data_IF_000804192246
#
_entry.id   IF_000804192246
#
_cell.length_a   1.000
_cell.length_b   1.000
_cell.length_c   1.000
_cell.angle_alpha   90.00
_cell.angle_beta   90.00
_cell.angle_gamma   90.00
#
_symmetry.space_group_name_H-M   'P 1'
#
loop_
_entity.id
_entity.type
_entity.pdbx_description
1 polymer ?
#
# COMPACT_ATOMS: atom_id res chain seq x y z
N UNK A 1 14.74 48.59 8.22
CA UNK A 1 15.20 47.99 8.77
C UNK A 1 16.51 48.16 8.95
N UNK A 2 16.63 47.77 10.55
CA UNK A 2 18.24 47.74 11.17
C UNK A 2 19.04 46.61 10.84
N UNK A 3 20.03 46.77 10.82
CA UNK A 3 21.34 45.53 10.30
C UNK A 3 20.83 43.94 11.38
N UNK A 4 20.62 44.27 11.99
CA UNK A 4 20.03 43.68 13.40
C UNK A 4 18.71 42.61 12.85
N UNK A 5 18.20 43.57 12.12
CA UNK A 5 16.60 42.88 11.45
C UNK A 5 17.02 41.93 10.00
N UNK A 6 17.50 42.68 9.38
CA UNK A 6 17.86 42.06 8.26
C UNK A 6 18.89 40.79 8.50
N UNK A 7 19.58 40.83 9.06
CA UNK A 7 20.76 39.17 9.79
C UNK A 7 19.63 38.48 10.39
N UNK A 8 18.44 38.92 11.37
CA UNK A 8 17.74 38.33 11.22
C UNK A 8 16.64 37.48 10.46
N UNK A 9 16.53 38.23 9.52
CA UNK A 9 15.14 37.51 8.39
C UNK A 9 15.87 36.67 7.42
N UNK A 10 17.67 37.17 7.29
CA UNK A 10 18.08 36.18 6.44
C UNK A 10 18.48 34.53 7.34
N UNK A 11 18.80 34.67 8.64
CA UNK A 11 18.99 33.91 9.02
C UNK A 11 17.71 32.50 9.19
N UNK A 12 16.54 33.42 9.57
CA UNK A 12 14.81 32.67 9.56
C UNK A 12 14.71 32.06 7.87
N UNK A 13 15.34 32.77 6.48
CA UNK A 13 15.33 32.28 5.44
C UNK A 13 15.70 31.33 5.28
N UNK A 14 17.24 30.91 5.88
CA UNK A 14 18.13 29.41 6.23
C UNK A 14 17.62 28.90 6.63
N UNK A 15 17.04 29.20 7.83
CA UNK A 15 16.22 27.99 8.71
C UNK A 15 15.11 27.48 8.27
N UNK A 16 14.38 28.10 7.35
CA UNK A 16 13.11 27.77 6.11
C UNK A 16 13.61 26.72 5.23
N UNK A 17 14.76 27.43 4.41
CA UNK A 17 15.17 26.44 3.31
C UNK A 17 16.13 25.43 4.09
N UNK A 18 16.74 24.89 5.05
CA UNK A 18 16.85 23.89 5.54
C UNK A 18 16.05 23.15 5.50
N UNK A 19 15.09 23.74 6.51
CA UNK A 19 14.08 22.77 6.79
C UNK A 19 13.21 22.31 5.50
N UNK A 20 13.11 23.14 4.12
CA UNK A 20 12.57 22.57 3.31
C UNK A 20 13.51 21.32 2.32
N UNK A 21 14.41 21.23 2.24
CA UNK A 21 15.63 20.36 2.01
C UNK A 21 15.79 19.28 2.85
N UNK A 22 15.45 19.16 4.14
CA UNK A 22 15.63 17.94 5.12
C UNK A 22 15.05 16.91 4.48
N UNK A 23 14.32 16.23 4.35
CA UNK A 23 13.74 15.35 3.88
C UNK A 23 14.82 15.15 2.63
N UNK A 24 15.02 15.51 1.57
CA UNK A 24 15.72 15.45 0.09
C UNK A 24 17.31 14.94 0.96
N UNK A 25 18.25 15.57 2.12
CA UNK A 25 19.07 15.31 2.98
C UNK A 25 19.03 13.99 3.27
N UNK A 26 17.79 13.87 4.05
CA UNK A 26 17.62 12.56 5.15
C UNK A 26 17.74 11.24 3.89
N UNK A 27 17.00 11.65 2.97
CA UNK A 27 16.51 10.12 1.51
C UNK A 27 18.07 10.11 0.41
N UNK A 28 18.70 10.92 0.21
CA UNK A 28 20.11 11.07 -0.83
C UNK A 28 21.14 10.51 0.70
N UNK A 29 21.40 11.21 1.88
CA UNK A 29 22.33 11.33 2.31
C UNK A 29 22.71 10.83 3.53
N UNK A 30 21.50 10.49 4.00
CA UNK A 30 21.24 9.62 5.62
C UNK A 30 21.03 8.32 5.72
N UNK A 31 20.05 8.21 4.51
CA UNK A 31 19.09 6.62 4.73
C UNK A 31 19.94 6.03 3.60
N UNK A 32 20.91 4.51 4.23
CA UNK A 32 21.26 3.27 3.62
C UNK A 32 20.55 3.10 2.38
N UNK A 33 21.50 2.58 1.42
CA UNK A 33 20.66 1.66 0.04
C UNK A 33 20.08 0.81 0.99
N UNK A 34 20.07 0.09 1.45
CA UNK A 34 19.40 -1.10 1.40
C UNK A 34 17.84 -0.64 2.64
N UNK A 35 17.99 0.32 3.44
CA UNK A 35 16.63 1.14 3.72
C UNK A 35 16.03 1.99 2.35
N UNK A 36 16.47 2.19 1.59
CA UNK A 36 15.82 2.92 0.26
C UNK A 36 15.35 1.85 -0.31
N UNK A 37 15.46 0.72 -0.92
CA UNK A 37 15.12 -0.45 -1.28
C UNK A 37 13.90 -0.69 -0.77
N UNK A 38 14.22 -1.30 0.56
CA UNK A 38 12.81 -0.93 1.66
C UNK A 38 11.79 -0.54 1.05
N UNK A 39 12.14 0.77 1.85
CA UNK A 39 11.02 1.88 1.72
C UNK A 39 10.27 2.39 0.32
N UNK A 40 10.88 2.06 -0.65
CA UNK A 40 10.45 1.60 -2.47
C UNK A 40 10.11 0.60 -2.69
N UNK A 41 9.80 -0.47 -1.56
CA UNK A 41 8.88 -1.48 -1.84
C UNK A 41 7.47 -1.37 -1.63
N UNK A 42 6.66 -2.16 -2.14
CA UNK A 42 5.13 -2.42 -1.79
C UNK A 42 4.78 -2.38 -0.46
N UNK A 43 3.59 -1.60 -0.06
CA UNK A 43 2.82 -1.95 1.37
C UNK A 43 3.14 -3.44 1.69
N UNK A 44 2.63 -4.31 0.87
CA UNK A 44 2.79 -6.25 0.98
C UNK A 44 4.62 -6.52 1.47
N UNK A 45 5.35 -6.16 0.79
CA UNK A 45 6.93 -6.21 1.14
C UNK A 45 7.15 -5.39 1.91
N UNK A 46 6.81 -4.70 2.85
CA UNK A 46 7.03 -4.01 3.70
C UNK A 46 6.52 -4.86 5.37
N UNK A 47 5.16 -5.17 5.19
CA UNK A 47 4.48 -5.77 6.27
C UNK A 47 5.71 -7.43 6.19
N UNK A 48 5.76 -8.21 5.13
CA UNK A 48 6.35 -9.54 4.68
C UNK A 48 7.84 -9.25 5.25
N UNK A 49 8.88 -7.92 5.49
CA UNK A 49 10.16 -8.54 5.82
C UNK A 49 9.85 -7.50 7.34
N UNK A 50 9.20 -6.61 8.05
CA UNK A 50 8.91 -6.27 9.36
C UNK A 50 8.37 -7.72 9.95
N UNK A 51 7.46 -8.34 9.23
CA UNK A 51 7.14 -9.29 10.23
C UNK A 51 7.92 -10.87 10.32
N UNK A 52 9.07 -10.64 9.45
CA UNK A 52 10.47 -11.30 9.31
C UNK A 52 11.51 -11.28 10.12
N UNK A 53 11.44 -9.66 10.43
CA UNK A 53 12.59 -9.31 10.86
C UNK A 53 11.99 -9.59 12.64
N UNK A 54 10.59 -9.08 12.94
CA UNK A 54 9.67 -9.63 14.25
C UNK A 54 10.20 -10.76 14.59
N UNK A 55 10.01 -11.97 13.81
CA UNK A 55 9.66 -13.41 14.05
C UNK A 55 11.60 -13.70 14.12
N UNK A 56 12.46 -13.15 13.88
CA UNK A 56 13.76 -13.40 14.08
C UNK A 56 14.30 -12.72 15.58
N UNK A 57 13.63 -11.78 15.59
CA UNK A 57 14.20 -11.04 17.17
C UNK A 57 13.45 -11.82 18.26
N UNK A 58 12.08 -12.23 17.93
CA UNK A 58 11.53 -12.76 19.09
C UNK A 58 12.32 -13.85 19.18
N UNK A 59 12.58 -14.79 18.28
CA UNK A 59 13.66 -16.04 19.00
C UNK A 59 14.99 -15.67 19.22
N UNK A 60 15.54 -14.31 18.76
CA UNK A 60 16.87 -14.09 19.32
C UNK A 60 16.50 -13.66 20.82
N UNK A 61 15.59 -13.06 21.02
CA UNK A 61 15.00 -13.10 22.79
C UNK A 61 14.85 -13.77 23.23
N UNK A 62 13.98 -15.00 22.89
CA UNK A 62 13.78 -16.21 23.74
C UNK A 62 14.86 -16.99 23.83
N UNK A 63 16.09 -16.94 22.96
CA UNK A 63 17.23 -17.98 23.01
C UNK A 63 17.96 -16.90 24.26
N UNK A 64 18.10 -15.61 24.28
CA UNK A 64 19.05 -14.93 24.71
C UNK A 64 18.10 -15.36 26.44
N UNK A 65 17.14 -14.87 26.71
CA UNK A 65 16.53 -15.24 28.01
C UNK A 65 16.26 -16.66 28.37
N UNK A 66 16.84 -17.71 27.51
CA UNK A 66 16.90 -19.53 27.97
C UNK A 66 18.18 -19.33 28.52
N UNK A 67 19.12 -18.72 27.89
CA UNK A 67 20.74 -18.88 28.24
C UNK A 67 21.16 -18.38 29.38
N UNK A 68 20.33 -16.86 29.77
CA UNK A 68 20.93 -15.95 30.51
C UNK A 68 19.77 -14.95 31.17
N UNK A 69 18.86 -15.33 31.41
CA UNK A 69 17.49 -14.69 31.87
C UNK A 69 17.59 -13.32 32.87
N UNK A 70 18.48 -13.31 33.29
CA UNK A 70 19.17 -11.63 34.05
C UNK A 70 20.18 -10.88 33.44
N UNK A 71 20.39 -11.22 32.03
CA UNK A 71 21.36 -10.44 31.34
C UNK A 71 20.56 -9.07 31.05
N UNK A 72 21.52 -8.26 30.69
CA UNK A 72 21.11 -6.89 30.53
C UNK A 72 20.29 -6.80 29.10
N UNK A 73 19.41 -5.80 28.35
CA UNK A 73 18.90 -6.07 27.30
C UNK A 73 19.76 -5.48 26.29
N UNK A 74 20.10 -6.47 24.82
CA UNK A 74 20.73 -5.58 23.76
C UNK A 74 20.96 -4.10 23.58
N UNK A 75 21.25 -3.50 23.06
CA UNK A 75 20.97 -2.14 22.84
C UNK A 75 20.07 -2.18 21.88
N UNK A 76 20.48 -3.43 20.95
CA UNK A 76 19.04 -3.44 19.39
C UNK A 76 17.63 -3.16 19.98
N UNK A 77 17.62 -3.90 20.79
CA UNK A 77 16.14 -4.25 21.37
C UNK A 77 15.70 -3.08 22.21
N UNK A 78 16.55 -2.08 22.55
CA UNK A 78 16.46 -1.28 24.04
C UNK A 78 15.06 -0.46 23.92
N UNK A 79 15.02 0.15 22.77
CA UNK A 79 13.20 0.24 22.03
C UNK A 79 12.20 -0.10 22.71
N UNK A 80 12.17 -1.59 22.74
CA UNK A 80 11.38 -2.14 23.64
C UNK A 80 11.20 -2.42 24.54
N UNK A 81 11.71 -1.65 25.55
CA UNK A 81 11.42 -0.72 26.96
C UNK A 81 10.19 -0.18 27.18
N UNK A 82 10.62 0.74 26.05
CA UNK A 82 9.42 1.73 26.44
C UNK A 82 8.02 1.33 26.20
N UNK A 83 7.76 0.35 25.25
CA UNK A 83 6.30 -0.80 25.53
C UNK A 83 6.26 -1.60 26.70
N UNK A 84 7.27 -1.98 26.80
CA UNK A 84 7.18 -2.58 28.34
C UNK A 84 6.58 -2.03 29.31
N UNK A 85 7.11 -1.01 29.51
CA UNK A 85 6.74 -0.14 30.72
C UNK A 85 5.96 0.46 30.84
N UNK A 86 4.75 1.06 29.15
CA UNK A 86 3.27 1.05 29.12
C UNK A 86 2.35 0.04 29.45
N UNK A 87 3.28 -1.48 29.06
CA UNK A 87 2.60 -2.83 29.52
C UNK A 87 2.02 -2.93 30.99
N UNK A 88 3.46 -2.85 31.83
CA UNK A 88 3.62 -2.59 33.00
C UNK A 88 2.93 -1.81 33.53
N UNK A 89 2.36 -0.57 33.38
CA UNK A 89 1.79 0.30 33.78
C UNK A 89 -0.05 0.18 33.76
N UNK A 90 -0.72 -0.30 32.52
CA UNK A 90 -1.53 -0.92 32.49
C UNK A 90 -1.79 -2.11 33.59
N UNK A 91 -0.98 -2.96 33.40
CA UNK A 91 -0.90 -4.17 34.72
C UNK A 91 -0.60 -3.66 35.90
N UNK A 92 -1.03 -2.18 36.66
CA UNK A 92 -0.30 -1.84 37.62
C UNK A 92 0.78 -2.00 38.07
N UNK A 93 1.72 -2.52 37.59
CA UNK A 93 2.91 -3.12 38.28
C UNK A 93 3.93 -2.11 38.02
N UNK A 94 5.45 -2.09 38.48
CA UNK A 94 6.06 -1.17 38.48
C UNK A 94 7.50 -1.61 37.32
N UNK A 95 7.71 -1.22 36.54
CA UNK A 95 8.80 -1.92 35.51
C UNK A 95 10.39 -1.33 36.84
N UNK A 96 10.98 -2.82 36.53
CA UNK A 96 12.28 -2.50 37.28
C UNK A 96 12.90 -1.38 36.88
N UNK A 97 14.33 -0.57 37.83
CA UNK A 97 15.10 0.06 37.69
C UNK A 97 16.14 0.05 36.73
N UNK A 98 16.97 -1.37 36.76
CA UNK A 98 17.64 -2.18 35.89
C UNK A 98 16.82 -3.06 35.08
N UNK A 99 16.34 -3.09 34.04
CA UNK A 99 15.66 -4.32 33.75
C UNK A 99 16.24 -5.28 33.08
N UNK A 100 16.01 -6.41 33.31
CA UNK A 100 16.68 -7.76 32.64
C UNK A 100 16.16 -8.22 31.06
N UNK A 101 16.55 -9.01 30.65
CA UNK A 101 15.65 -9.36 29.09
C UNK A 101 14.36 -10.24 29.66
N UNK A 102 14.46 -11.15 31.55
CA UNK A 102 12.76 -11.52 31.87
C UNK A 102 12.52 -10.47 32.14
N UNK A 103 12.65 -9.62 32.49
CA UNK A 103 11.56 -8.10 32.58
C UNK A 103 10.97 -7.87 31.85
N UNK A 104 11.95 -7.54 30.56
CA UNK A 104 11.16 -7.06 29.41
C UNK A 104 10.14 -7.73 28.70
N UNK A 105 10.50 -9.43 28.52
CA UNK A 105 9.45 -10.53 27.91
C UNK A 105 8.69 -10.33 28.90
N UNK A 106 8.60 -10.29 30.50
CA UNK A 106 7.47 -10.45 31.68
C UNK A 106 6.27 -9.23 31.14
N UNK A 107 6.57 -8.16 30.48
CA UNK A 107 5.74 -7.24 30.03
C UNK A 107 4.95 -7.17 28.49
N UNK A 108 4.76 -8.57 28.07
CA UNK A 108 4.38 -8.75 27.32
C UNK A 108 3.15 -10.03 27.31
N UNK A 109 2.21 -10.08 26.67
CA UNK A 109 1.24 -11.13 27.99
C UNK A 109 1.48 -12.40 27.09
N UNK A 110 1.65 -12.61 25.60
CA UNK A 110 2.03 -13.49 24.78
C UNK A 110 2.86 -13.03 23.66
N UNK A 111 3.56 -14.21 23.26
CA UNK A 111 4.46 -14.17 22.13
C UNK A 111 4.54 -13.48 20.81
N UNK A 112 2.59 -13.06 20.96
CA UNK A 112 2.01 -12.67 19.64
C UNK A 112 2.12 -10.87 19.73
N UNK A 113 1.86 -10.00 20.87
CA UNK A 113 1.94 -9.47 21.54
C UNK A 113 3.48 -8.76 21.13
N UNK A 114 4.51 -9.53 21.65
CA UNK A 114 5.84 -8.98 21.33
C UNK A 114 5.57 -8.63 20.00
N UNK A 115 5.78 -9.90 18.87
CA UNK A 115 5.79 -9.76 17.44
C UNK A 115 5.32 -8.45 17.34
N UNK A 116 4.17 -8.31 17.31
CA UNK A 116 3.19 -6.84 16.86
C UNK A 116 3.90 -5.81 17.56
N UNK A 117 4.67 -5.76 18.57
CA UNK A 117 5.19 -4.38 19.04
C UNK A 117 6.94 -4.50 17.92
N UNK A 118 7.70 -5.27 18.37
CA UNK A 118 8.55 -5.25 17.23
C UNK A 118 8.34 -5.13 16.12
N UNK A 119 7.27 -5.50 14.94
CA UNK A 119 6.69 -5.41 13.77
C UNK A 119 6.55 -3.74 13.47
N UNK A 120 5.63 -3.35 14.44
CA UNK A 120 5.55 -2.19 14.51
C UNK A 120 6.50 -1.23 14.21
N UNK A 121 7.57 -1.33 14.85
CA UNK A 121 8.67 -0.38 15.50
C UNK A 121 9.27 -0.55 13.96
N UNK A 122 9.69 -1.60 13.26
CA UNK A 122 10.29 -1.83 12.06
C UNK A 122 9.45 -1.34 10.68
N UNK A 123 8.28 -1.71 10.81
CA UNK A 123 6.99 -0.57 10.32
C UNK A 123 7.34 0.73 9.84
N UNK A 124 7.24 1.35 11.34
CA UNK A 124 7.32 2.80 11.06
C UNK A 124 8.59 2.91 10.90
N UNK A 125 9.76 2.28 11.07
CA UNK A 125 11.02 3.32 10.67
C UNK A 125 11.00 3.00 9.23
N UNK A 126 10.78 1.82 8.94
CA UNK A 126 10.45 2.21 6.71
C UNK A 126 9.40 3.03 6.04
N UNK A 127 8.72 3.19 7.11
CA UNK A 127 7.26 4.23 6.75
C UNK A 127 8.26 5.77 6.79
N UNK A 128 8.57 5.68 8.05
CA UNK A 128 9.31 7.07 7.83
C UNK A 128 10.59 7.01 7.01
N UNK A 129 11.00 6.38 6.31
CA UNK A 129 12.35 6.51 5.24
C UNK A 129 11.49 6.48 4.17
N UNK A 130 9.62 5.88 3.52
CA UNK A 130 9.17 6.46 2.38
C UNK A 130 8.58 7.55 2.50
N UNK A 131 8.55 8.16 4.07
CA UNK A 131 8.14 9.35 3.87
C UNK A 131 8.64 10.48 3.52
N UNK A 132 10.56 10.59 3.86
CA UNK A 132 11.60 11.29 3.22
C UNK A 132 11.63 11.16 1.74
N UNK A 133 11.09 10.38 0.80
CA UNK A 133 10.88 9.87 -0.20
C UNK A 133 10.45 10.89 -0.93
N UNK A 134 8.86 10.43 -0.34
CA UNK A 134 7.92 11.12 -0.75
C UNK A 134 7.91 12.72 -0.90
N UNK A 135 8.75 12.77 0.09
CA UNK A 135 8.84 14.60 0.42
C UNK A 135 9.94 15.58 -0.25
N UNK A 136 10.94 14.08 -0.48
CA UNK A 136 11.76 14.52 -1.50
C UNK A 136 11.85 15.22 -2.52
N UNK A 137 12.86 16.47 -3.03
CA UNK A 137 13.02 16.40 -4.09
C UNK A 137 13.40 15.88 -5.30
N UNK A 138 12.28 14.89 -6.33
CA UNK A 138 12.80 14.13 -6.90
C UNK A 138 13.88 14.43 -8.13
N UNK A 139 14.98 13.71 -8.26
CA UNK A 139 15.76 13.59 -9.06
C UNK A 139 15.35 13.07 -10.25
N UNK A 140 15.78 13.72 -11.67
CA UNK A 140 15.13 13.42 -13.13
C UNK A 140 16.20 12.30 -13.86
N UNK A 141 15.63 11.84 -14.45
CA UNK A 141 15.99 10.69 -15.39
C UNK A 141 17.33 10.31 -15.60
N UNK A 142 18.13 12.05 -16.30
CA UNK A 142 19.55 11.94 -16.30
C UNK A 142 20.34 11.72 -15.02
N UNK A 143 19.83 11.84 -14.10
CA UNK A 143 20.54 12.11 -12.23
C UNK A 143 20.65 10.78 -11.61
N UNK A 144 19.41 10.15 -11.63
CA UNK A 144 18.76 8.57 -11.48
C UNK A 144 19.08 7.71 -11.61
N UNK A 145 18.99 7.80 -12.98
CA UNK A 145 18.44 6.01 -13.77
C UNK A 145 16.91 6.27 -14.00
N UNK A 146 16.11 5.18 -14.48
CA UNK A 146 14.60 5.05 -14.00
C UNK A 146 14.25 3.71 -14.66
N UNK A 147 13.21 3.68 -14.35
CA UNK A 147 12.33 2.38 -14.71
C UNK A 147 11.84 2.40 -16.40
N UNK A 148 12.29 1.24 -17.03
CA UNK A 148 11.48 1.25 -18.42
C UNK A 148 10.41 -0.20 -18.40
N UNK A 149 9.33 0.19 -18.91
CA UNK A 149 7.97 -0.81 -19.13
C UNK A 149 7.87 -0.58 -20.31
N UNK A 150 7.52 -1.91 -20.91
CA UNK A 150 6.55 -2.61 -22.37
C UNK A 150 5.67 -3.30 -21.96
N UNK A 151 4.52 -2.21 -21.98
CA UNK A 151 2.99 -2.98 -22.18
C UNK A 151 2.20 -3.31 -23.43
N UNK A 152 1.64 -4.70 -23.25
CA UNK A 152 1.09 -5.46 -24.64
C UNK A 152 -0.40 -4.97 -24.24
N UNK A 153 -1.09 -4.61 -25.48
CA UNK A 153 -2.43 -4.15 -25.27
C UNK A 153 -2.91 -5.70 -25.99
N UNK A 154 -3.85 -5.76 -25.49
CA UNK A 154 -5.10 -7.15 -26.26
C UNK A 154 -6.15 -6.73 -26.97
N UNK A 155 -5.90 -6.44 -28.15
CA UNK A 155 -6.38 -5.74 -29.38
C UNK A 155 -7.55 -6.43 -29.64
N UNK A 156 -6.82 -8.06 -29.54
CA UNK A 156 -8.11 -8.99 -30.37
C UNK A 156 -9.29 -9.27 -29.12
N UNK A 157 -9.01 -9.10 -27.92
CA UNK A 157 -10.18 -9.38 -26.80
C UNK A 157 -10.89 -7.90 -26.95
N UNK A 158 -10.63 -6.83 -27.31
CA UNK A 158 -11.42 -5.38 -27.44
C UNK A 158 -11.35 -5.79 -28.60
N UNK A 159 -11.64 -6.33 -30.24
CA UNK A 159 -12.28 -6.39 -30.89
C UNK A 159 -13.33 -6.93 -31.24
N UNK A 160 -13.33 -8.09 -30.29
CA UNK A 160 -14.07 -9.44 -30.05
C UNK A 160 -15.22 -8.84 -29.52
N UNK A 161 -15.62 -7.69 -28.74
CA UNK A 161 -16.82 -7.10 -28.27
C UNK A 161 -17.12 -6.14 -28.85
N UNK A 162 -17.15 -5.97 -30.20
CA UNK A 162 -17.96 -5.09 -31.38
C UNK A 162 -18.52 -5.95 -32.42
N UNK A 163 -17.98 -7.01 -32.42
CA UNK A 163 -18.45 -7.66 -33.68
C UNK A 163 -17.56 -7.91 -34.91
N UNK A 164 -17.79 -8.39 -36.16
CA UNK A 164 -17.08 -8.61 -37.18
C UNK A 164 -16.96 -7.43 -37.99
N UNK A 165 -15.63 -6.78 -37.86
CA UNK A 165 -15.13 -5.53 -38.65
C UNK A 165 -14.29 -5.82 -39.84
N UNK A 166 -14.16 -5.29 -40.71
CA UNK A 166 -13.51 -5.32 -41.85
C UNK A 166 -11.56 -4.97 -41.66
N UNK A 167 -10.68 -5.36 -42.43
CA UNK A 167 -9.69 -5.24 -42.27
C UNK A 167 -9.42 -3.71 -41.79
N UNK A 168 -9.69 -2.61 -42.59
CA UNK A 168 -9.43 -0.86 -42.85
C UNK A 168 -10.23 -0.39 -41.46
N UNK A 169 -11.77 -1.03 -41.05
CA UNK A 169 -12.24 -0.37 -39.62
C UNK A 169 -11.28 -1.31 -38.55
N UNK A 170 -10.68 -2.20 -38.60
CA UNK A 170 -10.33 -3.22 -37.38
C UNK A 170 -8.38 -2.19 -37.53
N UNK A 171 -8.19 -1.88 -38.51
CA UNK A 171 -6.87 -1.33 -38.23
C UNK A 171 -7.10 0.08 -37.35
N UNK A 172 -8.01 1.17 -38.15
CA UNK A 172 -8.54 2.33 -37.45
C UNK A 172 -8.97 1.91 -35.90
N UNK A 173 -9.04 1.67 -35.90
CA UNK A 173 -9.62 0.80 -34.55
C UNK A 173 -8.44 0.53 -33.36
N UNK A 174 -7.59 -0.50 -33.58
CA UNK A 174 -6.47 -1.10 -33.38
C UNK A 174 -5.46 0.69 -33.41
N UNK A 175 -5.66 1.33 -33.59
CA UNK A 175 -4.97 2.88 -34.00
C UNK A 175 -5.45 3.67 -32.86
N UNK A 176 -6.44 3.98 -33.08
CA UNK A 176 -7.36 4.85 -32.20
C UNK A 176 -7.68 4.05 -30.41
N UNK A 177 -7.83 3.01 -30.61
CA UNK A 177 -7.70 1.77 -29.04
C UNK A 177 -6.36 2.52 -28.59
N UNK A 178 -5.41 1.88 -29.37
CA UNK A 178 -3.40 2.55 -29.23
C UNK A 178 -3.60 4.03 -28.70
N UNK A 179 -4.18 4.87 -29.26
CA UNK A 179 -3.64 6.48 -29.46
C UNK A 179 -4.94 6.77 -27.78
N UNK A 180 -5.60 6.21 -27.59
CA UNK A 180 -6.33 6.18 -26.13
C UNK A 180 -5.80 5.48 -25.36
N UNK A 181 -5.58 4.33 -25.01
CA UNK A 181 -4.19 3.48 -24.10
C UNK A 181 -3.13 4.56 -23.93
N UNK A 182 -2.89 5.04 -24.73
CA UNK A 182 -1.57 6.39 -24.30
C UNK A 182 -2.11 7.65 -23.43
N UNK A 183 -3.19 8.26 -23.89
CA UNK A 183 -3.56 9.12 -23.18
C UNK A 183 -4.22 8.61 -21.50
N UNK A 184 -4.84 7.87 -21.76
CA UNK A 184 -5.08 7.11 -20.33
C UNK A 184 -4.07 6.70 -19.52
N UNK A 185 -2.88 6.12 -19.53
CA UNK A 185 -1.73 5.92 -19.38
C UNK A 185 -0.89 7.38 -19.07
N UNK A 186 -1.03 8.30 -19.44
CA UNK A 186 -0.49 9.46 -19.28
C UNK A 186 -0.91 10.29 -18.28
N UNK A 187 -2.98 10.33 -18.54
CA UNK A 187 -3.24 10.84 -17.43
C UNK A 187 -3.41 10.29 -15.90
N UNK A 188 -3.21 8.97 -16.06
CA UNK A 188 -2.97 7.96 -14.61
C UNK A 188 -1.54 8.31 -13.86
N UNK A 189 -0.22 8.06 -14.98
CA UNK A 189 0.80 8.53 -14.32
C UNK A 189 1.21 10.21 -14.20
N UNK A 190 0.46 11.08 -14.69
CA UNK A 190 0.25 12.41 -14.05
C UNK A 190 -0.05 12.48 -12.99
N UNK A 191 -1.27 12.09 -12.32
CA UNK A 191 -1.61 12.01 -11.49
C UNK A 191 -0.94 11.65 -9.77
N UNK A 192 0.29 10.46 -10.54
CA UNK A 192 1.87 10.25 -9.79
C UNK A 192 2.78 11.26 -8.82
N UNK A 193 2.45 12.66 -9.74
CA UNK A 193 3.12 13.68 -9.89
C UNK A 193 4.81 13.41 -10.48
N UNK A 194 4.81 12.28 -10.80
CA UNK A 194 5.82 11.81 -11.45
C UNK A 194 6.32 12.75 -12.79
N UNK A 195 7.46 13.62 -12.52
CA UNK A 195 8.39 14.01 -13.12
C UNK A 195 8.60 13.85 -14.72
N UNK A 196 8.22 14.29 -16.04
CA UNK A 196 8.37 13.69 -17.14
C UNK A 196 8.46 12.56 -17.45
N UNK A 197 7.51 11.66 -17.13
CA UNK A 197 7.41 9.90 -17.81
C UNK A 197 7.60 10.49 -19.41
N UNK A 198 8.26 9.31 -20.17
CA UNK A 198 8.43 9.36 -21.55
C UNK A 198 7.34 8.06 -21.56
N UNK A 199 6.23 8.07 -22.72
CA UNK A 199 4.98 7.35 -23.18
C UNK A 199 5.35 7.61 -24.45
N UNK A 200 5.43 6.56 -25.57
CA UNK A 200 5.37 6.50 -26.26
C UNK A 200 5.02 4.90 -27.03
N UNK A 201 4.01 5.23 -28.28
CA UNK A 201 4.07 3.40 -28.99
C UNK A 201 4.98 3.01 -29.51
N UNK A 202 4.93 1.64 -29.28
CA UNK A 202 5.92 0.80 -30.02
C UNK A 202 5.67 -0.27 -30.61
N UNK A 203 5.55 0.00 -32.42
CA UNK A 203 4.89 -0.96 -32.54
C UNK A 203 3.30 -1.01 -32.92
N UNK A 204 2.58 -1.87 -33.59
CA UNK A 204 1.26 -1.90 -33.67
C UNK A 204 0.31 -2.17 -32.26
N UNK A 205 1.12 -2.73 -31.43
CA UNK A 205 0.07 -2.94 -29.57
C UNK A 205 1.04 -3.10 -28.63
N UNK A 206 2.05 -2.04 -28.41
CA UNK A 206 2.46 -1.75 -27.63
C UNK A 206 2.80 -0.70 -27.53
N UNK A 207 3.13 -0.34 -25.93
CA UNK A 207 3.29 1.41 -25.22
C UNK A 207 4.65 0.87 -24.74
N UNK A 208 5.67 1.82 -25.00
CA UNK A 208 6.54 2.32 -23.75
C UNK A 208 6.34 3.11 -23.10
N UNK A 209 7.09 2.74 -21.83
CA UNK A 209 6.53 3.82 -20.52
C UNK A 209 8.12 3.98 -19.79
N UNK A 210 8.54 4.96 -19.49
CA UNK A 210 10.03 5.26 -19.18
C UNK A 210 9.42 5.84 -17.90
N UNK A 211 10.12 5.87 -16.61
CA UNK A 211 9.67 6.71 -15.53
C UNK A 211 10.86 6.91 -14.56
N UNK A 212 11.11 8.24 -14.72
CA UNK A 212 12.50 8.75 -13.67
C UNK A 212 12.44 8.12 -12.29
N UNK A 213 13.29 8.26 -11.95
CA UNK A 213 13.98 7.79 -10.30
C UNK A 213 13.56 6.48 -9.87
N UNK A 214 13.69 6.35 -8.74
CA UNK A 214 13.53 4.83 -7.87
C UNK A 214 12.14 5.38 -7.62
N UNK A 215 10.98 5.05 -8.50
CA UNK A 215 9.60 4.81 -8.06
C UNK A 215 9.20 3.52 -8.00
N UNK A 216 8.84 3.78 -7.02
CA UNK A 216 7.56 2.14 -6.18
C UNK A 216 7.22 0.94 -7.40
N UNK A 217 7.98 0.13 -7.93
CA UNK A 217 7.87 -0.75 -9.04
C UNK A 217 6.44 -1.26 -8.68
N UNK A 218 5.80 -1.99 -7.52
CA UNK A 218 4.55 -2.31 -7.29
C UNK A 218 3.66 -1.24 -8.01
N UNK A 219 3.99 -0.30 -7.07
CA UNK A 219 2.90 0.99 -7.03
C UNK A 219 2.60 1.20 -8.72
N UNK A 220 3.63 1.17 -9.86
CA UNK A 220 3.70 1.79 -10.76
C UNK A 220 3.07 0.54 -11.95
N UNK A 221 3.45 -0.63 -11.59
CA UNK A 221 2.92 -2.00 -12.37
C UNK A 221 1.33 -1.95 -11.83
N UNK A 222 0.76 -1.63 -10.65
CA UNK A 222 -0.86 -1.91 -10.33
C UNK A 222 -1.54 -0.55 -10.90
N UNK A 223 -1.08 0.77 -11.41
CA UNK A 223 -1.46 1.80 -11.98
C UNK A 223 -1.45 1.32 -13.63
N UNK A 224 -0.15 0.94 -13.87
CA UNK A 224 0.02 0.42 -15.67
C UNK A 224 -1.11 -0.39 -15.98
N UNK A 225 -1.07 -1.60 -15.22
CA UNK A 225 -1.73 -2.73 -14.64
C UNK A 225 -3.43 -2.78 -14.96
N UNK A 226 -3.86 -2.01 -13.63
CA UNK A 226 -4.74 -2.04 -12.90
C UNK A 226 -6.13 -1.51 -14.21
N UNK A 227 -6.71 -2.22 -14.39
CA UNK A 227 -8.03 -2.32 -15.06
C UNK A 227 -9.19 -1.37 -14.89
N UNK A 228 -9.44 -0.64 -13.19
CA UNK A 228 -10.09 0.25 -12.72
C UNK A 228 -11.27 0.60 -12.92
N UNK A 229 -11.93 -0.72 -13.25
CA UNK A 229 -13.54 -1.02 -13.13
C UNK A 229 -14.61 -0.40 -12.00
N UNK A 230 -15.18 0.27 -12.30
CA UNK A 230 -15.97 0.95 -10.63
C UNK A 230 -17.19 0.52 -10.83
N UNK A 231 -17.93 -0.62 -10.47
CA UNK A 231 -19.13 -0.79 -10.29
C UNK A 231 -20.23 -0.64 -9.23
N UNK A 232 -21.17 0.14 -9.49
CA UNK A 232 -21.64 -0.04 -7.75
C UNK A 232 -23.06 -1.20 -8.59
N UNK A 233 -23.58 -1.46 -6.99
CA UNK A 233 -24.59 -2.86 -7.35
C UNK A 233 -25.31 -2.94 -6.30
N UNK A 234 -26.48 -3.06 -5.99
CA UNK A 234 -27.12 -3.81 -4.52
C UNK A 234 -26.37 -4.69 -3.79
N UNK A 235 -26.59 -4.54 -2.67
CA UNK A 235 -26.47 -5.30 -1.53
C UNK A 235 -27.44 -6.32 -0.98
N UNK A 236 -27.66 -7.38 -0.77
CA UNK A 236 -28.87 -8.48 -0.24
C UNK A 236 -28.35 -8.45 1.07
N UNK A 237 -28.58 -7.98 2.42
CA UNK A 237 -28.58 -7.78 3.35
C UNK A 237 -28.72 -9.11 4.24
N UNK A 238 -29.98 -9.87 3.76
CA UNK A 238 -30.32 -11.12 4.10
C UNK A 238 -30.00 -12.47 3.78
N UNK A 239 -29.21 -12.16 2.09
CA UNK A 239 -28.85 -13.12 1.49
C UNK A 239 -27.35 -12.99 1.92
N UNK A 240 -26.79 -11.88 2.55
CA UNK A 240 -25.21 -11.75 2.58
C UNK A 240 -24.79 -12.36 4.40
N UNK A 241 -25.82 -12.43 5.41
CA UNK A 241 -25.99 -12.88 6.86
C UNK A 241 -26.09 -14.37 6.43
N UNK A 242 -27.00 -14.73 5.88
CA UNK A 242 -27.51 -16.43 5.68
C UNK A 242 -26.13 -16.93 4.75
N UNK A 243 -25.18 -16.48 3.75
CA UNK A 243 -23.89 -16.84 3.47
C UNK A 243 -22.70 -17.02 4.43
N UNK A 244 -22.94 -15.25 5.17
CA UNK A 244 -21.45 -15.64 6.10
C UNK A 244 -21.68 -16.53 6.94
N UNK A 245 -23.07 -17.11 7.44
CA UNK A 245 -23.26 -17.79 8.37
C UNK A 245 -22.58 -19.16 8.12
N UNK A 246 -23.62 -19.23 6.62
CA UNK A 246 -22.94 -21.00 5.84
C UNK A 246 -21.63 -20.52 5.80
N UNK A 247 -20.62 -19.96 5.06
CA UNK A 247 -19.34 -20.37 5.03
C UNK A 247 -18.71 -20.20 6.68
N UNK A 248 -19.26 -19.42 7.70
CA UNK A 248 -18.22 -19.55 9.08
C UNK A 248 -18.44 -21.18 9.65
N UNK A 249 -19.90 -21.81 9.47
CA UNK A 249 -19.49 -23.29 9.33
C UNK A 249 -18.51 -24.39 8.25
N UNK A 250 -18.52 -23.85 7.18
CA UNK A 250 -18.38 -24.54 6.00
C UNK A 250 -17.06 -23.92 5.27
N UNK A 251 -16.17 -23.38 5.55
CA UNK A 251 -14.84 -22.41 5.11
C UNK A 251 -13.90 -23.34 3.70
N UNK A 252 -14.02 -24.47 3.97
CA UNK A 252 -13.06 -25.48 3.27
C UNK A 252 -14.00 -25.70 1.77
N UNK A 253 -15.11 -25.86 2.13
CA UNK A 253 -16.35 -26.65 1.31
C UNK A 253 -17.10 -25.69 0.47
N UNK A 254 -17.00 -24.06 0.58
CA UNK A 254 -17.94 -23.31 0.13
C UNK A 254 -17.47 -22.77 -1.54
N UNK A 255 -16.13 -22.75 -1.51
CA UNK A 255 -15.55 -22.29 -2.74
C UNK A 255 -14.29 -23.55 -3.46
N UNK A 256 -14.52 -23.13 -5.05
CA UNK A 256 -13.57 -23.93 -5.39
C UNK A 256 -12.21 -23.30 -5.77
N UNK A 257 -11.25 -23.98 -5.68
CA UNK A 257 -9.48 -23.94 -5.78
C UNK A 257 -9.87 -22.20 -6.48
N UNK A 258 -10.57 -21.80 -7.29
CA UNK A 258 -10.61 -21.09 -8.65
C UNK A 258 -11.31 -19.77 -7.97
N UNK A 259 -11.94 -19.74 -6.73
CA UNK A 259 -13.03 -18.87 -6.05
C UNK A 259 -14.47 -19.04 -6.50
N UNK A 260 -14.59 -19.97 -6.92
CA UNK A 260 -15.92 -20.14 -7.85
C UNK A 260 -17.16 -20.65 -6.85
N UNK A 261 -18.25 -20.46 -6.22
CA UNK A 261 -19.18 -21.03 -5.67
C UNK A 261 -19.03 -22.75 -5.74
N UNK A 262 -19.06 -24.02 -4.44
CA UNK A 262 -19.71 -24.80 -4.87
C UNK A 262 -20.82 -25.40 -5.02
N UNK A 263 -21.60 -24.83 -4.12
CA UNK A 263 -23.27 -24.82 -4.64
C UNK A 263 -23.79 -23.22 -4.78
N UNK A 264 -24.49 -23.19 -5.77
CA UNK A 264 -25.04 -22.04 -5.61
C UNK A 264 -26.83 -21.51 -5.84
N UNK A 265 -27.27 -22.99 -5.02
CA UNK A 265 -28.22 -22.64 -4.08
C UNK A 265 -28.24 -22.04 -3.00
N UNK A 266 -27.35 -21.67 -2.18
CA UNK A 266 -26.75 -20.77 -1.46
C UNK A 266 -27.26 -19.20 -1.39
N UNK A 267 -27.36 -19.22 -2.65
CA UNK A 267 -27.28 -17.92 -2.86
C UNK A 267 -29.01 -17.46 -3.86
N UNK A 268 -29.28 -16.21 -3.65
CA UNK A 268 -30.48 -16.22 -4.82
C UNK A 268 -29.35 -15.85 -6.34
N UNK A 269 -30.79 -16.47 -7.02
CA UNK A 269 -29.65 -16.80 -8.61
C UNK A 269 -29.29 -15.07 -9.50
N UNK A 270 -30.31 -14.38 -9.21
CA UNK A 270 -29.98 -12.64 -9.70
C UNK A 270 -28.58 -12.44 -8.82
N UNK A 271 -27.93 -13.00 -7.64
CA UNK A 271 -26.69 -12.34 -6.85
C UNK A 271 -25.25 -13.04 -7.16
N UNK A 272 -24.87 -12.50 -6.85
CA UNK A 272 -22.51 -12.79 -6.88
C UNK A 272 -22.00 -12.69 -5.27
N UNK A 273 -21.36 -13.56 -4.96
CA UNK A 273 -20.41 -13.59 -3.99
C UNK A 273 -19.55 -12.76 -4.13
N UNK A 274 -19.00 -11.13 -3.40
CA UNK A 274 -17.70 -10.94 -3.20
C UNK A 274 -17.18 -10.12 -2.47
N UNK A 275 -15.88 -10.76 -2.18
CA UNK A 275 -15.03 -10.34 -0.78
C UNK A 275 -15.54 -8.79 -0.19
N UNK A 276 -15.61 -8.79 1.05
CA UNK A 276 -15.61 -7.56 1.75
C UNK A 276 -14.21 -7.24 2.19
N UNK A 277 -13.41 -6.11 2.04
CA UNK A 277 -12.32 -5.59 1.97
C UNK A 277 -12.30 -4.23 3.04
N UNK A 278 -11.55 -4.31 4.53
CA UNK A 278 -11.54 -3.56 4.76
C UNK A 278 -9.47 -3.16 4.98
N UNK A 279 -8.97 -1.81 5.04
CA UNK A 279 -7.37 -1.39 5.00
C UNK A 279 -7.22 -2.02 6.41
N UNK A 280 -6.02 -2.96 6.33
CA UNK A 280 -5.42 -2.79 7.98
C UNK A 280 -4.75 -2.31 8.34
N UNK A 281 -3.73 -2.34 9.08
CA UNK A 281 -2.67 -1.45 9.69
C UNK A 281 -2.32 -1.27 8.79
N UNK A 282 -1.37 -2.02 8.43
CA UNK A 282 -0.39 -1.70 6.70
C UNK A 282 -1.17 -0.76 5.47
N UNK A 283 -2.47 -0.36 5.54
CA UNK A 283 -3.16 0.42 4.60
C UNK A 283 -3.36 -0.95 3.25
N UNK A 284 -3.25 -2.07 3.52
CA UNK A 284 -3.42 -3.60 2.85
C UNK A 284 -4.91 -3.92 2.47
N UNK A 285 -5.36 -4.58 1.62
CA UNK A 285 -6.92 -4.86 1.64
C UNK A 285 -6.44 -6.39 2.10
N UNK A 286 -7.34 -6.26 3.85
CA UNK A 286 -7.63 -7.45 4.25
C UNK A 286 -9.00 -8.05 4.13
N UNK A 287 -9.63 -9.44 3.94
CA UNK A 287 -10.76 -9.18 3.35
C UNK A 287 -11.93 -9.61 4.88
N UNK A 288 -12.31 -8.90 5.31
CA UNK A 288 -13.17 -8.87 6.40
C UNK A 288 -14.56 -10.27 6.83
N UNK A 289 -14.92 -10.04 5.20
CA UNK A 289 -16.21 -10.79 5.07
C UNK A 289 -16.61 -11.26 3.81
N UNK A 290 -17.72 -11.61 3.00
CA UNK A 290 -18.33 -11.41 1.84
C UNK A 290 -19.68 -10.77 1.77
N UNK A 291 -19.55 -10.29 0.83
CA UNK A 291 -21.19 -9.65 0.36
C UNK A 291 -22.12 -10.53 -0.86
N UNK A 292 -23.47 -10.99 -0.37
CA UNK A 292 -23.65 -10.87 -1.54
C UNK A 292 -24.56 -9.84 -2.45
N UNK A 293 -24.45 -10.11 -3.56
CA UNK A 293 -24.43 -8.66 -4.56
C UNK A 293 -25.31 -9.00 -5.55
N UNK A 294 -26.38 -7.90 -5.98
CA UNK A 294 -26.69 -8.50 -7.39
C UNK A 294 -26.04 -8.06 -8.72
N UNK A 295 -26.43 -8.98 -9.43
CA UNK A 295 -25.88 -9.45 -10.64
C UNK A 295 -25.74 -7.92 -11.46
N UNK A 296 -26.88 -7.36 -11.53
CA UNK A 296 -27.32 -6.12 -12.14
C UNK A 296 -26.69 -4.49 -11.74
N UNK A 297 -25.48 -4.25 -12.53
CA UNK A 297 -25.08 -3.01 -12.37
C UNK A 297 -25.89 -1.67 -12.62
N UNK A 298 -26.07 -1.46 -11.33
CA UNK A 298 -26.82 0.62 -11.07
C UNK A 298 -26.47 1.33 -11.98
N UNK A 299 -25.00 1.69 -11.51
CA UNK A 299 -24.47 2.90 -11.97
C UNK A 299 -22.72 2.31 -12.09
N UNK A 300 -22.41 2.45 -13.34
CA UNK A 300 -20.93 2.35 -13.83
C UNK A 300 -20.08 3.44 -13.87
N UNK A 301 -18.89 3.15 -13.20
CA UNK A 301 -17.73 4.95 -13.17
C UNK A 301 -17.77 5.28 -14.29
N UNK A 302 -18.08 5.35 -15.53
CA UNK A 302 -18.13 6.09 -16.80
C UNK A 302 -19.11 7.33 -16.25
N UNK A 303 -19.98 7.32 -15.10
CA UNK A 303 -20.93 8.26 -14.68
C UNK A 303 -20.33 8.95 -14.02
N UNK A 304 -18.84 9.08 -13.73
CA UNK A 304 -17.94 9.69 -12.69
C UNK A 304 -17.60 10.54 -13.03
N UNK A 305 -17.88 11.71 -13.06
CA UNK A 305 -17.28 13.23 -13.17
C UNK A 305 -15.65 13.52 -12.65
N UNK A 306 -15.45 13.54 -11.01
CA UNK A 306 -14.53 13.02 -10.49
C UNK A 306 -14.37 12.52 -9.59
N UNK A 307 -13.03 11.82 -8.90
CA UNK A 307 -12.98 11.02 -7.50
C UNK A 307 -11.59 11.61 -7.04
N UNK A 308 -12.19 12.58 -5.76
CA UNK A 308 -10.96 13.12 -4.94
C UNK A 308 -11.06 12.80 -3.22
N UNK A 309 -9.60 12.73 -3.04
CA UNK A 309 -9.72 11.99 -1.51
C UNK A 309 -10.00 13.04 -0.62
N UNK A 310 -10.27 12.16 0.38
CA UNK A 310 -10.48 13.67 1.41
C UNK A 310 -10.34 12.74 2.53
N UNK A 311 -10.56 13.52 4.08
CA UNK A 311 -10.56 12.66 5.01
C UNK A 311 -11.95 12.76 6.02
N UNK A 312 -12.65 11.12 6.60
CA UNK A 312 -13.55 11.43 7.25
C UNK A 312 -13.81 12.02 8.43
N UNK A 313 -14.53 13.20 9.10
CA UNK A 313 -14.94 13.91 9.67
C UNK A 313 -14.78 13.46 10.80
N UNK A 314 -15.11 12.61 11.08
CA UNK A 314 -15.70 11.70 12.94
C UNK A 314 -14.02 10.81 13.15
N UNK A 315 -13.22 10.03 12.23
CA UNK A 315 -12.48 9.03 12.56
C UNK A 315 -11.22 9.48 11.56
N UNK A 316 -10.99 10.76 11.05
CA UNK A 316 -9.73 11.00 10.59
C UNK A 316 -9.66 10.04 9.27
N UNK A 317 -10.39 8.91 8.66
CA UNK A 317 -9.59 8.33 7.61
C UNK A 317 -9.78 8.56 7.01
N UNK A 318 -8.47 8.13 5.69
CA UNK A 318 -9.14 8.87 4.25
C UNK A 318 -10.15 8.00 3.32
N UNK A 319 -11.08 8.85 2.64
CA UNK A 319 -12.13 8.47 1.98
C UNK A 319 -11.86 9.08 0.57
N UNK A 320 -12.58 8.35 0.06
CA UNK A 320 -12.24 8.90 -1.92
C UNK A 320 -13.74 9.17 -1.92
N UNK A 321 -14.04 10.46 -2.61
CA UNK A 321 -15.75 11.40 -2.78
C UNK A 321 -15.58 11.24 -4.42
N UNK A 322 -16.79 10.46 -4.75
CA UNK A 322 -17.43 10.58 -6.03
C UNK A 322 -18.46 11.72 -6.34
N UNK A 323 -18.36 12.67 -7.51
CA UNK A 323 -18.94 13.46 -7.83
C UNK A 323 -19.37 13.30 -9.25
#
# INVERSE_FOLDING_TARGET
MSKRGRFLLILGIIACCIFFLWPTINWYGLTPKEDQVLALGSLETIKDFAGYKASEDVKTLKALAKENPGAAIPLEHAYLIKEAKKNYKLLKKNFPKEPSIRDLLAGFQNELELMNAIETMYREQILKNKRYYNNSVKLGLDLSGGMSVIVKADLEAAAKDLGKMTSDELATFNDNAMTQAVETLRGRIDKFGLSEPVIRKQGENRIYIEIPGAAEVDSINSIIMGKGILNFRLVDSEATDAFNAHYAAHPAETFTARGELLDLSIIPEDTEVLGLYTKDEYDLDERIGYLVVKKEIVLDGKHIKSADIGSNQYDGRPQVHFT
#
